data_IF_053204062964
#
_entry.id   IF_053204062964
#
_cell.length_a   1.000
_cell.length_b   1.000
_cell.length_c   1.000
_cell.angle_alpha   90.00
_cell.angle_beta   90.00
_cell.angle_gamma   90.00
#
_symmetry.space_group_name_H-M   'P 1'
#
loop_
_entity.id
_entity.type
_entity.pdbx_description
1 polymer ?
#
# COMPACT_ATOMS: atom_id res chain seq x y z
N UNK A 1 -14.09 10.27 -9.86
CA UNK A 1 -13.29 9.56 -9.98
C UNK A 1 -12.99 9.07 -8.69
N UNK A 2 -13.60 7.69 -8.07
CA UNK A 2 -12.93 7.13 -6.93
C UNK A 2 -11.69 6.79 -6.77
N UNK A 3 -10.84 7.26 -6.21
CA UNK A 3 -9.77 6.86 -5.90
C UNK A 3 -9.33 5.51 -5.51
N UNK A 4 -8.61 4.81 -6.02
CA UNK A 4 -8.69 3.80 -4.91
C UNK A 4 -7.26 3.91 -4.47
N UNK A 5 -7.05 3.95 -3.21
CA UNK A 5 -6.18 3.86 -2.72
C UNK A 5 -5.73 3.32 -1.00
N UNK A 6 -4.43 2.43 -1.44
CA UNK A 6 -3.87 0.92 -0.44
C UNK A 6 -3.51 1.33 0.49
N UNK A 7 -3.47 2.76 1.25
CA UNK A 7 -3.21 3.14 2.18
C UNK A 7 -4.29 3.76 3.45
N UNK A 8 -4.11 3.25 4.52
CA UNK A 8 -4.86 3.60 5.22
C UNK A 8 -4.96 5.11 5.99
N UNK A 9 -6.07 5.55 6.09
CA UNK A 9 -6.28 6.66 6.12
C UNK A 9 -5.70 7.19 7.86
N UNK A 10 -5.05 8.36 7.42
CA UNK A 10 -4.12 9.29 8.29
C UNK A 10 -2.69 8.50 9.01
N UNK A 11 -2.37 7.73 8.07
CA UNK A 11 -0.97 7.24 8.63
C UNK A 11 0.17 8.39 8.72
N UNK A 12 -0.09 9.53 8.34
CA UNK A 12 1.10 10.49 8.07
C UNK A 12 0.91 11.12 9.51
N UNK A 13 -0.03 11.13 9.83
CA UNK A 13 -0.60 11.53 11.52
C UNK A 13 0.30 11.26 12.92
N UNK A 14 0.69 10.00 12.29
CA UNK A 14 1.42 9.09 13.31
C UNK A 14 3.33 8.89 12.79
N UNK A 15 4.14 10.32 12.61
CA UNK A 15 5.39 10.58 11.86
C UNK A 15 6.21 10.44 13.56
N UNK A 16 6.86 9.67 13.29
CA UNK A 16 7.73 8.88 14.54
C UNK A 16 8.42 9.84 14.25
N UNK A 17 9.37 10.64 13.59
CA UNK A 17 10.55 11.69 13.50
C UNK A 17 10.33 12.63 14.52
N UNK A 18 9.39 12.94 15.19
CA UNK A 18 8.95 13.94 16.25
C UNK A 18 8.83 13.41 17.58
N UNK A 19 8.97 12.36 17.37
CA UNK A 19 8.61 11.52 18.88
C UNK A 19 9.87 11.63 19.46
N UNK A 20 11.20 11.01 19.04
CA UNK A 20 12.49 11.03 19.51
C UNK A 20 12.79 12.34 20.34
N UNK A 21 11.92 13.79 19.56
CA UNK A 21 12.31 14.96 20.42
C UNK A 21 11.71 15.18 21.96
N UNK A 22 10.09 15.10 21.70
CA UNK A 22 9.11 15.59 22.92
C UNK A 22 9.04 13.73 23.56
N UNK A 23 9.99 12.72 23.54
CA UNK A 23 10.14 11.46 24.09
C UNK A 23 11.48 10.64 24.28
N UNK A 24 12.53 11.72 24.84
CA UNK A 24 13.85 10.90 24.51
C UNK A 24 14.08 9.48 25.53
N UNK A 25 12.94 9.33 26.07
CA UNK A 25 13.30 7.87 26.82
C UNK A 25 12.70 6.77 26.56
N UNK A 26 11.57 7.00 24.75
CA UNK A 26 10.99 5.90 24.68
C UNK A 26 12.43 5.21 24.37
N UNK A 27 11.57 3.89 24.28
CA UNK A 27 13.04 2.73 24.20
C UNK A 27 13.11 2.69 22.55
N UNK A 28 14.52 2.34 21.88
CA UNK A 28 14.67 2.26 21.06
C UNK A 28 13.90 1.59 20.04
N UNK A 29 13.65 -0.07 20.77
CA UNK A 29 13.20 -1.05 19.87
C UNK A 29 11.92 -0.46 19.54
N UNK A 30 10.83 -0.05 20.36
CA UNK A 30 9.41 0.43 20.00
C UNK A 30 9.61 1.58 18.73
N UNK A 31 10.69 2.81 19.12
CA UNK A 31 10.53 3.56 17.68
C UNK A 31 10.97 3.23 16.46
N UNK A 32 11.77 2.06 16.66
CA UNK A 32 12.49 1.84 15.58
C UNK A 32 11.26 0.70 14.88
N UNK A 33 10.42 0.07 15.14
CA UNK A 33 8.74 -0.43 14.76
C UNK A 33 8.32 0.61 14.11
N UNK A 34 7.72 1.55 15.06
CA UNK A 34 7.02 3.00 14.65
C UNK A 34 7.72 3.40 12.96
N UNK A 35 8.98 3.89 12.93
CA UNK A 35 9.49 3.85 12.14
C UNK A 35 9.70 3.27 10.56
N UNK A 36 10.07 1.86 11.12
CA UNK A 36 9.40 0.93 9.92
C UNK A 36 8.01 0.59 9.31
N UNK A 37 7.10 1.28 10.46
CA UNK A 37 5.78 1.32 9.63
C UNK A 37 5.25 2.41 8.87
N UNK A 38 6.05 3.45 9.21
CA UNK A 38 5.73 4.72 8.47
C UNK A 38 6.58 4.59 7.15
N UNK A 39 7.67 4.07 7.15
CA UNK A 39 8.46 4.26 6.18
C UNK A 39 7.73 3.24 4.81
N UNK A 40 6.89 2.26 5.36
CA UNK A 40 6.73 1.49 4.21
C UNK A 40 5.51 2.08 3.91
N UNK A 41 4.28 2.79 4.91
CA UNK A 41 3.39 3.53 3.80
C UNK A 41 3.55 4.73 3.31
N UNK A 42 4.83 5.63 3.60
CA UNK A 42 5.41 6.59 2.95
C UNK A 42 6.05 5.97 1.79
N UNK A 43 6.98 4.88 1.45
CA UNK A 43 6.70 4.36 0.35
C UNK A 43 5.85 3.43 -0.52
N UNK A 44 5.22 3.06 0.17
CA UNK A 44 3.46 2.60 -0.55
C UNK A 44 2.89 4.23 -0.98
N UNK A 45 2.82 4.67 -0.47
CA UNK A 45 2.20 6.79 -0.96
C UNK A 45 3.02 6.42 -1.92
N UNK A 46 4.30 6.58 -2.47
CA UNK A 46 4.99 6.82 -4.14
C UNK A 46 4.83 6.25 -4.82
N UNK A 47 4.81 5.23 -4.39
CA UNK A 47 4.49 3.89 -5.30
C UNK A 47 2.87 4.68 -6.01
N UNK A 48 2.04 4.58 -5.35
CA UNK A 48 0.26 4.74 -5.58
C UNK A 48 0.66 6.51 -6.43
N UNK A 49 1.24 6.90 -5.67
CA UNK A 49 1.14 8.65 -6.65
C UNK A 49 1.90 8.01 -7.89
N UNK A 50 2.97 7.14 -8.33
CA UNK A 50 3.50 7.15 -9.51
C UNK A 50 2.46 6.30 -10.24
N UNK A 51 1.48 4.90 -9.48
CA UNK A 51 0.97 4.30 -10.81
C UNK A 51 -0.63 5.29 -11.46
N UNK A 52 -0.95 5.91 -10.39
CA UNK A 52 -2.17 7.13 -10.57
C UNK A 52 -1.36 8.10 -11.58
N UNK A 53 0.05 8.77 -11.69
CA UNK A 53 0.51 9.56 -12.32
C UNK A 53 0.55 9.04 -14.30
N UNK A 54 0.37 7.47 -14.44
CA UNK A 54 0.38 6.50 -15.59
C UNK A 54 -0.78 6.09 -15.83
N UNK A 55 -2.11 6.77 -14.71
CA UNK A 55 -3.09 5.98 -15.02
C UNK A 55 -3.72 4.54 -14.44
N UNK A 56 -2.63 4.19 -13.87
CA UNK A 56 -2.82 2.99 -12.97
C UNK A 56 -3.52 3.16 -11.60
N UNK A 57 -3.72 1.87 -10.84
CA UNK A 57 -3.86 1.68 -9.87
C UNK A 57 -3.09 0.84 -8.99
N UNK A 58 -2.83 0.76 -7.99
CA UNK A 58 -1.83 -0.59 -7.16
C UNK A 58 -3.19 -1.77 -6.57
N UNK A 59 -2.87 -2.96 -7.00
CA UNK A 59 -3.66 -3.80 -6.63
C UNK A 59 -2.78 -4.74 -5.58
N UNK A 60 -2.89 -4.93 -4.53
CA UNK A 60 -2.21 -5.77 -3.42
C UNK A 60 -2.35 -7.45 -4.42
N UNK A 61 -0.52 -8.36 -4.15
CA UNK A 61 -0.35 -9.45 -4.79
C UNK A 61 -1.96 -10.41 -4.39
N UNK A 62 -2.25 -10.17 -3.17
CA UNK A 62 -3.53 -11.43 -2.60
C UNK A 62 -4.56 -11.21 -3.74
N UNK A 63 -4.96 -9.90 -4.02
CA UNK A 63 -6.44 -9.61 -4.77
C UNK A 63 -6.06 -10.48 -6.33
N UNK A 64 -5.14 -10.83 -7.26
CA UNK A 64 -4.49 -10.86 -8.64
C UNK A 64 -4.95 -12.67 -8.56
N UNK A 65 -5.37 -12.94 -9.65
CA UNK A 65 -5.57 -14.11 -10.16
C UNK A 65 -4.06 -15.05 -10.53
N UNK A 66 -4.14 -15.80 -10.23
CA UNK A 66 -2.45 -16.53 -10.04
C UNK A 66 -2.13 -16.75 -11.14
N UNK A 67 -2.92 -17.19 -12.52
CA UNK A 67 -2.13 -16.81 -13.95
C UNK A 67 -1.73 -15.50 -14.17
N UNK A 68 -2.60 -14.48 -13.83
CA UNK A 68 -2.45 -13.05 -14.54
C UNK A 68 -1.50 -12.51 -13.32
N UNK A 69 -0.62 -13.40 -12.50
CA UNK A 69 0.54 -12.78 -11.00
C UNK A 69 1.77 -13.44 -12.00
N UNK A 70 1.57 -14.49 -12.68
CA UNK A 70 2.52 -14.66 -14.01
C UNK A 70 3.21 -13.76 -15.08
N UNK A 71 1.63 -14.03 -15.58
CA UNK A 71 1.21 -13.00 -16.65
C UNK A 71 1.99 -11.28 -16.58
N UNK A 72 1.62 -10.72 -15.76
CA UNK A 72 2.02 -9.27 -15.23
C UNK A 72 3.24 -9.20 -14.48
N UNK A 73 4.07 -10.81 -14.06
CA UNK A 73 5.07 -10.47 -12.63
C UNK A 73 6.22 -9.78 -12.89
N UNK A 74 7.02 -9.52 -13.90
CA UNK A 74 7.95 -9.03 -14.80
C UNK A 74 7.64 -7.59 -15.02
N UNK A 75 6.54 -6.68 -15.23
CA UNK A 75 6.79 -5.51 -15.74
C UNK A 75 5.78 -4.49 -15.45
N UNK A 76 4.66 -5.39 -14.73
CA UNK A 76 3.99 -4.57 -14.12
C UNK A 76 3.55 -4.72 -12.17
N UNK A 77 4.83 -5.32 -11.64
CA UNK A 77 4.99 -5.42 -10.46
C UNK A 77 5.50 -4.53 -9.69
N UNK A 78 5.00 -3.99 -9.05
CA UNK A 78 6.07 -3.26 -7.81
C UNK A 78 6.30 -3.80 -6.34
N UNK A 79 7.61 -3.77 -6.00
CA UNK A 79 7.68 -4.39 -4.70
C UNK A 79 7.96 -3.06 -3.86
N UNK A 80 7.35 -3.21 -2.60
CA UNK A 80 7.03 -1.70 -1.76
C UNK A 80 6.98 -2.90 0.07
N UNK A 81 8.59 -2.92 0.24
CA UNK A 81 9.07 -3.77 1.64
C UNK A 81 9.09 -5.40 0.96
N UNK A 82 8.21 -5.86 1.90
CA UNK A 82 7.98 -7.62 1.65
C UNK A 82 6.88 -7.54 0.87
N UNK A 83 5.92 -6.62 0.51
CA UNK A 83 4.90 -6.96 0.11
C UNK A 83 4.93 -6.87 -1.50
N UNK A 84 4.18 -7.27 -2.78
CA UNK A 84 4.40 -6.77 -4.01
C UNK A 84 2.64 -6.41 -4.28
N UNK A 85 2.90 -5.34 -5.51
CA UNK A 85 1.71 -5.13 -5.94
C UNK A 85 1.61 -4.83 -7.48
N UNK A 86 0.53 -4.82 -8.09
CA UNK A 86 0.39 -4.82 -9.22
C UNK A 86 -0.22 -3.31 -9.85
N UNK A 87 0.59 -2.88 -10.99
CA UNK A 87 -0.15 -1.43 -11.70
C UNK A 87 -1.05 -1.95 -12.34
N UNK A 88 -2.35 -1.73 -12.63
CA UNK A 88 -3.33 -2.59 -13.20
C UNK A 88 -4.23 -1.13 -13.83
N UNK A 89 -4.90 -1.19 -14.82
CA UNK A 89 -5.76 -0.16 -14.95
C UNK A 89 -7.83 -0.84 -14.88
N UNK A 90 -8.10 0.13 -14.26
CA UNK A 90 -9.25 -0.36 -13.65
C UNK A 90 -10.29 -1.30 -14.43
N UNK A 91 -10.41 -0.84 -15.51
CA UNK A 91 -10.94 -2.00 -16.50
C UNK A 91 -10.27 -2.73 -17.19
N UNK A 92 -8.95 -3.38 -16.75
CA UNK A 92 -8.15 -4.49 -16.53
C UNK A 92 -8.54 -5.59 -15.62
N UNK A 93 -9.12 -5.10 -14.15
CA UNK A 93 -9.26 -5.72 -13.77
C UNK A 93 -10.59 -6.95 -14.40
N UNK A 94 -10.66 -8.02 -13.76
CA UNK A 94 -11.43 -8.86 -13.55
C UNK A 94 -12.46 -8.89 -12.78
N UNK A 95 -14.14 -8.77 -12.98
CA UNK A 95 -15.04 -8.68 -11.68
C UNK A 95 -14.80 -9.40 -9.96
N UNK A 96 -13.89 -10.63 -10.51
CA UNK A 96 -13.40 -11.21 -9.60
C UNK A 96 -12.23 -10.31 -8.63
N UNK A 97 -11.63 -9.88 -9.39
CA UNK A 97 -10.23 -9.46 -9.03
C UNK A 97 -11.05 -7.37 -8.39
N UNK A 98 -11.70 -7.02 -8.45
CA UNK A 98 -12.18 -6.18 -8.67
C UNK A 98 -12.46 -6.36 -7.07
N UNK A 99 -13.47 -7.54 -7.14
CA UNK A 99 -14.39 -7.49 -5.73
C UNK A 99 -13.33 -7.79 -4.41
N UNK A 100 -12.71 -8.43 -4.97
CA UNK A 100 -11.14 -8.73 -3.84
C UNK A 100 -9.97 -7.50 -3.03
N UNK A 101 -10.32 -6.84 -4.79
CA UNK A 101 -9.51 -4.97 -4.22
C UNK A 101 -10.28 -4.46 -3.51
N UNK A 102 -11.78 -4.52 -3.45
CA UNK A 102 -13.04 -3.88 -2.58
C UNK A 102 -13.40 -4.23 -1.25
N UNK A 103 -13.05 -5.68 -1.36
CA UNK A 103 -12.81 -6.20 0.08
C UNK A 103 -11.54 -5.95 0.97
N UNK A 104 -10.34 -5.82 0.37
CA UNK A 104 -9.47 -5.26 0.98
C UNK A 104 -9.47 -3.97 1.29
N UNK A 105 -10.29 -3.37 0.54
CA UNK A 105 -9.92 -1.92 0.65
C UNK A 105 -10.96 -1.83 2.16
N UNK A 106 -11.81 -2.40 2.07
CA UNK A 106 -13.07 -2.41 3.53
C UNK A 106 -12.54 -2.59 4.12
N UNK A 107 -11.36 -3.57 4.71
CA UNK A 107 -10.64 -4.52 5.51
C UNK A 107 -9.98 -3.04 6.10
N UNK A 108 -9.33 -2.49 5.32
CA UNK A 108 -7.97 -1.71 5.78
C UNK A 108 -8.90 -0.50 6.33
N UNK A 109 -9.91 0.29 5.81
CA UNK A 109 -10.69 1.08 6.48
C UNK A 109 -10.53 0.83 7.55
N UNK A 110 -11.54 -0.34 8.25
CA UNK A 110 -12.19 -0.47 9.34
C UNK A 110 -10.79 -1.46 10.26
N UNK A 111 -9.71 -1.50 9.85
CA UNK A 111 -9.00 -1.52 11.06
C UNK A 111 -7.58 -0.40 10.96
N UNK A 112 -7.94 0.75 10.58
CA UNK A 112 -7.35 2.04 10.76
C UNK A 112 -8.04 3.02 11.42
#
# INVERSE_FOLDING_TARGET
MSTCSVIPNKFQDKDPRQLLYHFPTLPAVKLAKLYQEYCFFKQLELAEDMAHKMGFILVPYECMHWQRKKAFGNDRKVKVGRNSYFMMQQNELTRTEKRKLEEYLEELNYSS
#
